data_IF_142864720438
#
_entry.id   IF_142864720438
#
_cell.length_a   1.000
_cell.length_b   1.000
_cell.length_c   1.000
_cell.angle_alpha   90.00
_cell.angle_beta   90.00
_cell.angle_gamma   90.00
#
_symmetry.space_group_name_H-M   'P 1'
#
loop_
_entity.id
_entity.type
_entity.pdbx_description
1 polymer ?
#
# COMPACT_ATOMS: atom_id res chain seq x y z
N UNK A 1 9.99 -11.68 1.31
CA UNK A 1 9.35 -11.20 0.27
C UNK A 1 8.34 -9.63 1.22
N UNK A 2 7.40 -10.19 0.86
CA UNK A 2 6.07 -8.96 1.43
C UNK A 2 5.77 -8.37 2.78
N UNK A 3 6.20 -9.01 3.77
CA UNK A 3 5.70 -8.31 5.04
C UNK A 3 7.32 -7.98 6.00
N UNK A 4 8.02 -8.60 5.27
CA UNK A 4 9.58 -8.03 6.14
C UNK A 4 10.24 -6.96 5.43
N UNK A 5 10.03 -7.64 4.02
CA UNK A 5 10.67 -7.04 2.50
C UNK A 5 12.35 -7.71 2.72
N UNK A 6 12.00 -9.32 2.57
CA UNK A 6 12.82 -10.04 2.72
C UNK A 6 14.03 -10.12 1.18
N UNK A 7 14.78 -9.84 0.95
CA UNK A 7 15.57 -10.14 -0.45
C UNK A 7 15.30 -10.99 -1.22
N UNK A 8 15.76 -12.29 -0.16
CA UNK A 8 16.07 -13.82 -0.74
C UNK A 8 14.89 -14.70 -1.44
N UNK A 9 13.98 -14.25 -0.81
CA UNK A 9 12.54 -14.69 -1.30
C UNK A 9 12.25 -13.84 -2.51
N UNK A 10 12.39 -12.41 -2.11
CA UNK A 10 11.91 -11.40 -3.72
C UNK A 10 12.59 -12.20 -4.80
N UNK A 11 13.87 -12.95 -4.74
CA UNK A 11 14.67 -13.18 -6.12
C UNK A 11 14.00 -14.50 -6.36
N UNK A 12 14.05 -15.46 -5.14
CA UNK A 12 13.43 -16.50 -5.51
C UNK A 12 11.97 -16.51 -6.13
N UNK A 13 10.84 -15.51 -5.83
CA UNK A 13 10.13 -15.55 -6.40
C UNK A 13 9.75 -14.93 -7.99
N UNK A 14 11.35 -13.93 -8.38
CA UNK A 14 10.86 -13.31 -9.45
C UNK A 14 11.91 -14.27 -10.48
N UNK A 15 12.53 -15.14 -9.74
CA UNK A 15 13.02 -16.87 -10.89
C UNK A 15 12.04 -17.40 -10.97
N UNK A 16 11.04 -17.39 -10.25
CA UNK A 16 9.75 -18.64 -10.62
C UNK A 16 8.92 -17.70 -11.79
N UNK A 17 8.96 -16.46 -11.80
CA UNK A 17 8.04 -15.81 -13.14
C UNK A 17 8.50 -15.39 -13.62
N UNK A 18 10.16 -14.62 -13.48
CA UNK A 18 10.76 -14.35 -14.83
C UNK A 18 10.18 -13.10 -15.46
N UNK A 19 11.00 -12.07 -16.26
CA UNK A 19 10.92 -10.65 -16.42
C UNK A 19 10.11 -10.31 -17.28
N UNK A 20 9.67 -11.73 -18.66
CA UNK A 20 8.36 -11.71 -19.55
C UNK A 20 7.20 -11.86 -18.53
N UNK A 21 6.55 -12.46 -17.59
CA UNK A 21 5.48 -12.87 -17.13
C UNK A 21 5.09 -10.78 -16.26
N UNK A 22 6.27 -10.51 -15.91
CA UNK A 22 6.34 -9.49 -14.85
C UNK A 22 5.85 -8.01 -15.93
N UNK A 23 6.33 -8.05 -17.10
CA UNK A 23 6.54 -6.71 -18.46
C UNK A 23 4.90 -7.38 -18.75
N UNK A 24 4.40 -8.81 -18.95
CA UNK A 24 3.13 -8.67 -19.07
C UNK A 24 2.21 -8.31 -18.27
N UNK A 25 2.46 -8.43 -17.00
CA UNK A 25 1.55 -8.12 -16.18
C UNK A 25 1.56 -6.38 -16.06
N UNK A 26 2.38 -5.78 -16.00
CA UNK A 26 2.23 -4.42 -16.29
C UNK A 26 1.88 -3.83 -17.38
N UNK A 27 1.73 -4.49 -18.90
CA UNK A 27 1.20 -4.00 -19.84
C UNK A 27 -0.70 -4.42 -19.39
N UNK A 28 -1.24 -5.14 -19.10
CA UNK A 28 -2.59 -5.36 -18.66
C UNK A 28 -3.13 -4.77 -17.37
N UNK A 29 -2.09 -3.74 -16.88
CA UNK A 29 -2.45 -3.28 -15.90
C UNK A 29 -2.14 -1.45 -16.81
N UNK A 30 -1.62 -1.93 -17.28
CA UNK A 30 -1.64 -0.69 -17.91
C UNK A 30 -0.18 0.52 -17.69
N UNK A 31 0.57 -0.06 -16.89
CA UNK A 31 1.56 0.46 -17.01
C UNK A 31 2.62 0.79 -17.69
N UNK A 32 2.82 1.98 -18.46
CA UNK A 32 3.48 2.61 -19.57
C UNK A 32 4.74 3.19 -19.63
N UNK A 33 5.60 2.63 -17.97
CA UNK A 33 6.60 3.07 -18.13
C UNK A 33 7.55 2.20 -17.13
N UNK A 34 6.59 1.11 -16.85
CA UNK A 34 7.40 0.17 -16.03
C UNK A 34 7.90 -0.54 -17.12
N UNK A 35 9.56 -0.93 -16.43
CA UNK A 35 10.39 -1.79 -16.93
C UNK A 35 11.47 -2.49 -16.20
N UNK A 36 11.80 -4.05 -16.89
CA UNK A 36 12.69 -4.76 -15.61
C UNK A 36 13.60 -5.00 -15.67
N UNK A 37 14.61 -5.62 -14.81
CA UNK A 37 15.83 -5.02 -15.13
C UNK A 37 16.49 -6.63 -15.16
N UNK A 38 17.87 -6.82 -15.15
CA UNK A 38 18.36 -8.20 -14.40
C UNK A 38 18.58 -8.26 -12.72
N UNK A 39 18.65 -7.33 -12.16
CA UNK A 39 18.78 -7.06 -11.10
C UNK A 39 16.98 -6.40 -10.89
N UNK A 40 16.21 -6.70 -10.21
CA UNK A 40 14.67 -6.76 -9.72
C UNK A 40 15.06 -5.34 -8.81
N UNK A 41 16.10 -5.15 -7.96
CA UNK A 41 16.00 -3.82 -7.36
C UNK A 41 15.94 -2.29 -8.28
N UNK A 42 16.46 -2.81 -9.55
CA UNK A 42 16.90 -1.54 -10.82
C UNK A 42 15.66 -1.54 -11.55
N UNK A 43 14.47 -1.87 -10.83
CA UNK A 43 13.00 -2.22 -12.04
C UNK A 43 12.45 -0.47 -11.73
N UNK A 44 12.72 -0.31 -13.12
CA UNK A 44 12.06 1.11 -13.33
C UNK A 44 10.62 1.01 -13.15
N UNK A 45 9.38 2.32 -12.33
CA UNK A 45 8.92 2.39 -11.71
C UNK A 45 8.19 4.11 -11.75
N UNK A 46 7.19 4.30 -12.02
CA UNK A 46 6.34 5.84 -11.40
C UNK A 46 5.32 5.81 -10.61
N UNK A 47 5.08 6.49 -10.35
CA UNK A 47 3.72 6.46 -9.21
C UNK A 47 2.62 6.59 -9.83
N UNK A 48 2.79 7.07 -11.15
CA UNK A 48 1.36 7.02 -11.47
C UNK A 48 1.15 5.16 -11.98
N UNK A 49 2.21 4.26 -12.24
CA UNK A 49 2.32 3.23 -12.74
C UNK A 49 1.48 1.90 -11.46
N UNK A 50 2.53 2.38 -10.55
CA UNK A 50 1.79 2.14 -9.02
C UNK A 50 1.11 2.21 -8.64
N UNK A 51 0.16 3.47 -8.42
CA UNK A 51 -1.30 3.66 -8.49
C UNK A 51 -1.93 2.71 -9.08
N UNK A 52 -2.07 2.72 -11.05
CA UNK A 52 -3.00 2.00 -11.34
C UNK A 52 -2.98 0.61 -11.05
N UNK A 53 -1.89 -0.44 -10.50
CA UNK A 53 -1.76 -1.67 -10.27
C UNK A 53 -2.30 -1.60 -8.82
N UNK A 54 -1.82 -0.73 -7.37
CA UNK A 54 -2.48 -0.84 -6.40
C UNK A 54 -4.39 -0.07 -6.80
N UNK A 55 -4.27 0.48 -7.09
CA UNK A 55 -6.07 0.62 -7.35
C UNK A 55 -7.07 -0.70 -7.60
N UNK A 56 -6.33 -1.51 -8.50
CA UNK A 56 -7.14 -2.37 -8.84
C UNK A 56 -6.17 -3.95 -8.14
N UNK A 57 -5.42 -4.01 -7.85
CA UNK A 57 -4.19 -5.14 -7.36
C UNK A 57 -4.75 -6.10 -6.86
N UNK A 58 -6.03 -6.65 -6.05
CA UNK A 58 -6.58 -7.73 -6.02
C UNK A 58 -7.44 -8.30 -7.06
N UNK A 59 -7.56 -7.72 -8.22
CA UNK A 59 -8.61 -8.24 -9.49
C UNK A 59 -7.58 -8.62 -10.28
N UNK A 60 -6.03 -8.29 -9.96
CA UNK A 60 -4.75 -9.24 -10.68
C UNK A 60 -4.28 -10.73 -9.95
N UNK A 61 -5.06 -10.52 -8.98
CA UNK A 61 -4.48 -11.46 -8.36
C UNK A 61 -5.38 -12.77 -8.63
N UNK A 62 -5.04 -14.11 -8.61
CA UNK A 62 -6.06 -15.18 -8.49
C UNK A 62 -6.92 -15.56 -7.25
N UNK A 63 -8.58 -16.20 -8.01
CA UNK A 63 -9.30 -15.66 -6.82
C UNK A 63 -8.54 -16.53 -5.40
N UNK A 64 -8.47 -17.91 -5.84
CA UNK A 64 -8.02 -18.45 -4.26
C UNK A 64 -6.96 -17.24 -3.75
N UNK A 65 -5.66 -17.12 -4.50
CA UNK A 65 -4.52 -16.48 -3.71
C UNK A 65 -5.00 -14.74 -3.10
N UNK A 66 -6.31 -14.54 -3.45
CA UNK A 66 -6.69 -12.81 -3.17
C UNK A 66 -6.71 -12.54 -1.62
N UNK A 67 -7.35 -13.22 -0.65
CA UNK A 67 -7.07 -13.51 0.36
C UNK A 67 -5.96 -13.49 1.17
N UNK A 68 -5.11 -14.02 0.58
CA UNK A 68 -3.82 -14.32 1.65
C UNK A 68 -2.86 -13.05 0.85
N UNK A 69 -3.01 -12.69 -0.71
CA UNK A 69 -1.79 -12.01 -0.64
C UNK A 69 -2.04 -10.26 -0.22
N UNK A 70 -3.52 -10.47 0.06
CA UNK A 70 -3.85 -9.14 0.60
C UNK A 70 -3.60 -8.36 1.95
N UNK A 71 -3.64 -9.99 2.34
CA UNK A 71 -3.57 -10.09 3.97
C UNK A 71 -1.70 -9.74 4.06
N UNK A 72 -1.06 -10.45 3.23
CA UNK A 72 0.45 -9.67 3.44
C UNK A 72 0.82 -8.34 3.48
N UNK A 73 0.20 -7.62 2.15
CA UNK A 73 0.18 -6.03 1.82
C UNK A 73 -0.71 -5.50 3.34
N UNK A 74 -1.60 -5.99 4.02
CA UNK A 74 -1.46 -5.29 5.44
C UNK A 74 -0.96 -5.66 6.48
N UNK A 75 -0.07 -6.76 6.50
CA UNK A 75 0.42 -6.99 7.56
C UNK A 75 2.08 -6.78 7.73
N UNK A 76 2.43 -5.70 6.52
CA UNK A 76 3.99 -5.56 6.68
C UNK A 76 4.22 -5.49 8.47
N UNK A 77 5.66 -5.80 8.94
CA UNK A 77 5.90 -5.61 10.02
C UNK A 77 6.47 -4.61 10.77
N UNK A 78 5.90 -4.18 11.95
CA UNK A 78 6.44 -2.68 12.57
C UNK A 78 7.91 -2.05 11.90
N UNK A 79 9.03 -2.89 11.96
CA UNK A 79 10.47 -1.98 11.41
C UNK A 79 9.87 -2.06 10.27
N UNK A 80 9.35 -2.19 9.21
CA UNK A 80 8.91 -1.72 8.16
C UNK A 80 7.57 -0.87 7.74
N UNK A 81 7.28 -0.46 8.85
CA UNK A 81 5.96 0.47 8.81
C UNK A 81 6.52 2.07 8.99
N UNK A 82 7.14 2.77 8.11
CA UNK A 82 7.56 3.86 8.18
C UNK A 82 6.44 5.01 6.79
N UNK A 83 6.96 6.02 7.14
CA UNK A 83 5.98 6.73 6.24
C UNK A 83 4.59 6.72 6.02
N UNK A 84 3.70 6.46 5.21
CA UNK A 84 2.02 6.13 5.19
C UNK A 84 1.80 4.53 6.09
N UNK A 85 3.12 3.70 6.30
CA UNK A 85 2.47 2.38 7.51
C UNK A 85 2.39 3.30 9.07
N UNK A 86 2.54 4.75 9.36
CA UNK A 86 2.63 5.57 10.32
C UNK A 86 1.28 6.64 10.56
N UNK A 87 1.05 6.69 9.15
CA UNK A 87 -0.09 7.82 9.54
C UNK A 87 -1.12 7.19 8.74
N UNK A 88 -1.93 6.53 8.57
CA UNK A 88 -2.61 6.12 7.60
C UNK A 88 -4.21 6.14 8.37
N UNK A 89 -5.27 6.77 7.54
CA UNK A 89 -6.33 7.69 8.25
C UNK A 89 -7.17 6.27 9.02
N UNK A 90 -7.53 6.91 9.91
CA UNK A 90 -8.64 6.06 10.99
C UNK A 90 -9.77 5.94 10.34
N UNK A 91 -10.34 4.68 10.05
CA UNK A 91 -11.79 3.84 9.60
C UNK A 91 -11.36 3.24 7.75
N UNK A 92 -9.95 3.69 7.96
CA UNK A 92 -9.45 3.27 6.11
C UNK A 92 -8.62 1.63 7.00
N UNK A 93 -8.64 0.95 5.94
CA UNK A 93 -8.15 -0.36 6.02
C UNK A 93 -6.80 -0.14 5.08
N UNK A 94 -5.54 0.08 5.54
CA UNK A 94 -4.29 0.25 4.27
C UNK A 94 -3.54 -1.12 3.99
N UNK A 95 -3.32 -1.38 2.73
CA UNK A 95 -2.92 -2.22 1.82
C UNK A 95 -1.73 -1.44 1.41
N UNK A 96 -0.33 -1.94 1.99
CA UNK A 96 0.92 -0.93 0.94
C UNK A 96 2.27 -1.93 0.88
N UNK A 97 3.15 -1.44 -0.11
CA UNK A 97 4.58 -1.94 -0.15
C UNK A 97 5.90 -0.64 0.15
N UNK A 98 6.79 -0.48 1.31
CA UNK A 98 7.87 0.37 0.74
C UNK A 98 8.75 -0.22 0.24
N UNK A 99 9.69 0.48 -0.75
CA UNK A 99 10.81 0.57 -1.11
C UNK A 99 11.90 1.59 -0.81
N UNK A 100 13.32 1.04 -1.11
CA UNK A 100 14.43 2.40 -0.35
C UNK A 100 15.44 1.46 -1.19
N UNK A 101 16.53 2.20 -1.81
CA UNK A 101 17.67 1.70 -2.32
C UNK A 101 19.09 1.02 -1.59
N UNK A 102 20.29 1.55 -1.29
CA UNK A 102 21.34 0.83 -0.28
C UNK A 102 21.19 2.12 0.43
N UNK A 103 20.43 2.55 1.30
CA UNK A 103 19.82 3.34 1.97
C UNK A 103 20.78 4.77 2.38
N UNK A 104 20.99 5.39 1.22
CA UNK A 104 22.35 6.08 1.00
C UNK A 104 21.23 7.29 0.79
N UNK A 105 19.56 7.17 0.79
CA UNK A 105 18.78 7.76 0.51
C UNK A 105 18.52 8.50 -0.73
N UNK A 106 19.29 7.84 -1.94
CA UNK A 106 19.21 7.85 -2.90
C UNK A 106 17.51 7.65 -3.39
N UNK A 107 17.28 6.99 -3.20
CA UNK A 107 15.61 6.32 -3.65
C UNK A 107 14.94 5.64 -2.55
N UNK A 108 13.78 6.60 -2.00
CA UNK A 108 12.75 6.40 -1.32
C UNK A 108 11.42 6.11 -1.73
N UNK A 109 10.65 5.03 -1.44
CA UNK A 109 9.43 4.85 -2.11
C UNK A 109 8.27 3.94 -1.39
N UNK A 110 7.45 4.49 -1.44
CA UNK A 110 5.84 3.85 -0.70
C UNK A 110 4.35 3.87 -2.00
N UNK A 111 3.72 2.38 -2.74
CA UNK A 111 2.54 2.56 -2.84
C UNK A 111 1.40 2.38 -1.76
N UNK A 112 0.18 2.35 -1.62
CA UNK A 112 -0.56 2.10 -1.06
C UNK A 112 -1.69 2.06 -1.61
N UNK A 113 -3.20 1.23 -1.12
CA UNK A 113 -4.31 1.00 -1.18
C UNK A 113 -5.24 1.37 -0.07
N UNK A 114 -5.84 2.18 0.38
CA UNK A 114 -7.16 2.88 1.40
C UNK A 114 -8.13 2.09 1.06
N UNK A 115 -9.25 1.49 1.93
CA UNK A 115 -10.49 1.23 1.72
C UNK A 115 -10.95 1.33 2.94
N UNK A 116 -12.52 2.01 2.48
CA UNK A 116 -13.29 2.43 3.17
C UNK A 116 -14.83 2.22 2.50
N UNK A 117 -15.36 0.55 3.04
CA UNK A 117 -16.18 0.36 2.07
C UNK A 117 -16.22 -0.05 0.82
N UNK A 118 -17.24 0.41 0.06
CA UNK A 118 -16.55 0.65 -1.39
C UNK A 118 -16.03 1.60 -1.87
N UNK A 119 -15.65 2.67 -1.46
CA UNK A 119 -14.39 3.28 -1.54
C UNK A 119 -13.02 2.69 -1.59
N UNK A 120 -12.06 3.27 -2.83
CA UNK A 120 -10.65 2.75 -2.93
C UNK A 120 -10.01 3.76 -2.88
N UNK A 121 -8.61 4.20 -3.07
CA UNK A 121 -8.00 5.65 -3.09
C UNK A 121 -6.63 4.85 -3.10
N UNK A 122 -5.86 4.63 -4.42
CA UNK A 122 -4.44 4.64 -4.33
C UNK A 122 -3.33 5.57 -3.96
N UNK A 123 -2.65 5.58 -3.45
CA UNK A 123 -1.10 6.92 -3.59
C UNK A 123 0.07 6.04 -3.78
N UNK A 124 0.57 6.62 -4.57
CA UNK A 124 2.09 6.43 -4.71
C UNK A 124 3.11 7.48 -4.46
N UNK A 125 3.97 7.75 -3.29
CA UNK A 125 5.27 8.96 -3.29
C UNK A 125 6.22 8.49 -4.02
N UNK A 126 7.64 8.59 -4.39
CA UNK A 126 8.53 7.99 -4.91
C UNK A 126 9.35 9.58 -4.48
N UNK A 127 10.78 9.53 -3.97
CA UNK A 127 11.42 10.58 -3.42
C UNK A 127 12.62 10.13 -4.15
N UNK A 128 13.77 10.79 -3.86
CA UNK A 128 15.07 10.49 -4.46
C UNK A 128 15.98 12.03 -3.64
N UNK A 129 17.16 11.57 -3.63
CA UNK A 129 18.28 12.42 -2.78
C UNK A 129 17.80 13.11 -1.96
N UNK A 130 17.35 12.42 -1.09
CA UNK A 130 17.16 12.42 0.43
C UNK A 130 18.07 12.48 1.56
N UNK A 131 19.39 12.44 0.88
CA UNK A 131 20.11 12.45 1.73
C UNK A 131 20.82 11.06 2.29
N UNK A 132 19.80 10.86 3.02
CA UNK A 132 19.96 9.42 3.97
C UNK A 132 17.89 8.80 3.87
N UNK A 133 18.13 7.47 3.86
CA UNK A 133 16.99 6.69 4.29
C UNK A 133 16.16 7.13 5.52
N UNK A 134 16.59 7.62 6.79
CA UNK A 134 16.06 8.20 7.69
C UNK A 134 15.44 9.43 7.67
N UNK A 135 15.94 10.12 6.45
CA UNK A 135 15.29 11.59 6.24
C UNK A 135 14.13 11.03 5.00
N UNK A 136 14.25 10.18 4.21
CA UNK A 136 13.52 9.98 3.35
C UNK A 136 12.35 9.06 3.64
N UNK A 137 12.28 8.35 5.15
CA UNK A 137 11.32 8.09 5.75
C UNK A 137 10.57 9.17 6.33
N UNK A 138 11.38 10.52 6.72
CA UNK A 138 10.41 11.49 7.36
C UNK A 138 9.86 12.27 6.57
N UNK A 139 10.33 12.31 5.02
CA UNK A 139 9.84 13.15 4.07
C UNK A 139 8.85 12.42 3.82
N UNK A 140 8.58 10.82 3.46
CA UNK A 140 7.24 10.43 3.03
C UNK A 140 6.26 10.40 4.10
N UNK A 141 6.97 10.29 5.19
CA UNK A 141 5.61 10.39 6.20
C UNK A 141 4.95 11.96 6.33
N UNK A 142 6.04 13.32 5.88
CA UNK A 142 5.71 14.12 5.49
C UNK A 142 4.12 14.76 4.35
N UNK A 143 4.64 14.01 3.52
CA UNK A 143 4.17 13.69 2.17
C UNK A 143 2.33 13.26 2.46
N UNK A 144 2.52 12.01 3.13
CA UNK A 144 1.36 11.52 3.19
C UNK A 144 0.68 11.95 4.07
N UNK A 145 1.03 12.43 5.28
CA UNK A 145 0.23 13.82 5.99
C UNK A 145 -0.47 14.14 5.80
N UNK A 146 -0.02 15.01 4.68
CA UNK A 146 -0.40 16.02 4.04
C UNK A 146 -1.41 15.70 2.80
N UNK A 147 -1.12 14.78 1.85
CA UNK A 147 -2.17 14.18 0.84
C UNK A 147 -3.16 13.36 2.08
N UNK A 148 -3.37 12.78 3.14
CA UNK A 148 -4.37 12.28 3.83
C UNK A 148 -5.08 13.10 4.52
N UNK A 149 -4.82 14.26 4.38
CA UNK A 149 -5.13 15.47 5.44
C UNK A 149 -7.26 15.54 4.58
N UNK A 150 -8.03 15.74 5.18
CA UNK A 150 -9.11 15.59 5.16
C UNK A 150 -10.17 14.27 4.78
N UNK A 151 -9.15 13.44 4.79
CA UNK A 151 -9.80 11.85 4.55
C UNK A 151 -10.96 11.90 5.61
N UNK A 152 -12.34 11.43 5.15
CA UNK A 152 -13.48 10.92 5.81
C UNK A 152 -13.01 10.17 6.79
N UNK A 153 -13.33 10.73 8.44
CA UNK A 153 -12.94 9.72 9.23
C UNK A 153 -14.51 8.98 9.60
N UNK A 154 -14.32 7.91 10.83
CA UNK A 154 -15.63 7.63 10.75
C UNK A 154 -16.20 8.85 12.50
N UNK A 155 -17.52 8.80 11.85
CA UNK A 155 -18.30 9.87 12.71
C UNK A 155 -18.36 8.87 14.07
N UNK A 156 -18.10 9.56 15.05
CA UNK A 156 -18.51 9.73 16.89
C UNK A 156 -19.73 9.33 17.29
N UNK A 157 -20.85 9.54 16.10
CA UNK A 157 -22.19 9.40 16.73
C UNK A 157 -22.72 8.39 15.55
N UNK A 158 -23.06 7.29 16.35
CA UNK A 158 -24.07 6.48 16.15
C UNK A 158 -23.59 5.14 17.15
N UNK A 159 -23.76 5.20 18.60
CA UNK A 159 -23.16 4.28 19.56
C UNK A 159 -25.06 4.99 20.44
N UNK A 160 -26.32 5.67 19.74
CA UNK A 160 -26.98 5.59 20.55
C UNK A 160 -27.97 4.40 20.70
N UNK A 161 -27.82 3.49 21.81
CA UNK A 161 -29.07 2.16 21.86
C UNK A 161 -30.23 2.66 21.58
N UNK A 162 -30.87 1.44 20.93
CA UNK A 162 -32.14 1.90 20.54
C UNK A 162 -33.06 2.09 21.93
N UNK A 163 -34.15 3.37 21.79
CA UNK A 163 -34.78 3.70 23.00
C UNK A 163 -35.76 2.50 23.11
N UNK A 164 -35.35 1.97 23.95
CA UNK A 164 -36.53 1.31 25.12
C UNK A 164 -37.87 1.75 24.54
N UNK A 165 -38.60 0.89 23.96
CA UNK A 165 -40.35 1.56 24.19
C UNK A 165 -40.81 1.21 25.02
N UNK A 166 -40.78 2.08 26.28
CA UNK A 166 -41.58 1.42 27.57
C UNK A 166 -42.95 1.56 27.23
N UNK A 167 -43.72 -0.02 27.19
CA UNK A 167 -44.93 0.11 27.42
C UNK A 167 -45.36 0.18 28.47
N UNK A 168 -46.50 1.61 28.56
CA UNK A 168 -47.77 1.74 29.49
C UNK A 168 -47.77 0.26 30.13
N UNK A 169 -47.80 0.25 31.76
CA UNK A 169 -48.35 -0.84 32.29
C UNK A 169 -49.57 -0.88 32.17
N UNK A 170 -50.63 -1.64 31.78
CA UNK A 170 -52.23 -1.06 32.25
C UNK A 170 -52.63 -1.47 32.95
N UNK A 171 -53.76 -0.88 33.55
CA UNK A 171 -54.72 -0.78 34.54
C UNK A 171 -54.77 -2.47 35.54
#
# INVERSE_FOLDING_TARGET
MITESDNTAATEVRDIVGNGALQALANRVGMTHFATAQIWGETQITARDQTRLFLHIDGYIARRHRAYAMRLLASVVPSQRWGIGEVAPRGWKLYFKGGWGYGTGLLDHQVALLVRGCTRVSVAVLTMYDGSHTYGKATLRGIFSRLLRGFPRPNRTSRRPPRAIMYPAGE
#
